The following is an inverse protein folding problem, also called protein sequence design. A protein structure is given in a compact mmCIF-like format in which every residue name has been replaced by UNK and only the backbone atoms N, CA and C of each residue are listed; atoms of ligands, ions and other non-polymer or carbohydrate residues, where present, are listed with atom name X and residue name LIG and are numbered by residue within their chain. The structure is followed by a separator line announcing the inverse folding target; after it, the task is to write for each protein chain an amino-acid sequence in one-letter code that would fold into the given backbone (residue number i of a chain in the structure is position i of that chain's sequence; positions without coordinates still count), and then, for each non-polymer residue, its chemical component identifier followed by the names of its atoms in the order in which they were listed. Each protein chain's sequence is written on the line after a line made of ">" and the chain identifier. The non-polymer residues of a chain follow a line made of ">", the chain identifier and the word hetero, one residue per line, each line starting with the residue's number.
data_IF_594830601921
#
_entry.id   IF_594830601921
#
_cell.length_a   1.000
_cell.length_b   1.000
_cell.length_c   1.000
_cell.angle_alpha   90.00
_cell.angle_beta   90.00
_cell.angle_gamma   90.00
#
_symmetry.space_group_name_H-M   'P 1'
#
loop_
_entity.id
_entity.type
_entity.pdbx_description
1 polymer ?
#
# COMPACT_ATOMS: atom_id res chain seq x y z
N UNK A 1 6.75 -2.05 16.63
CA UNK A 1 5.75 -1.55 15.98
C UNK A 1 4.64 -0.77 16.06
N UNK A 2 4.15 -0.58 15.09
CA UNK A 2 3.49 1.12 14.92
C UNK A 2 1.86 -0.07 15.43
N UNK A 3 0.65 0.01 15.96
CA UNK A 3 -0.20 -0.26 15.88
C UNK A 3 -0.92 0.50 15.10
N UNK A 4 -1.81 -0.21 13.63
CA UNK A 4 -2.89 0.68 12.67
C UNK A 4 -3.92 1.49 13.33
N UNK A 5 -4.33 2.95 12.93
CA UNK A 5 -5.46 3.14 13.39
C UNK A 5 -6.88 3.18 12.70
N UNK A 6 -6.54 2.18 11.31
CA UNK A 6 -7.82 1.69 10.74
C UNK A 6 -6.94 0.74 9.47
N UNK A 7 -7.94 -0.12 8.67
CA UNK A 7 -7.46 -1.05 7.57
C UNK A 7 -7.92 0.03 6.87
N UNK A 8 -7.14 -0.31 5.80
CA UNK A 8 -7.53 0.55 4.29
C UNK A 8 -8.40 -0.50 3.53
N UNK A 9 -9.10 0.22 2.94
CA UNK A 9 -10.17 -0.17 2.01
C UNK A 9 -9.86 0.47 0.47
N UNK A 10 -10.46 1.05 0.29
CA UNK A 10 -10.57 2.03 -1.16
C UNK A 10 -9.37 2.82 -1.48
N UNK A 11 -8.86 2.95 -2.83
CA UNK A 11 -7.71 4.01 -2.71
C UNK A 11 -7.83 4.53 -3.95
N UNK A 12 -8.12 6.02 -4.01
CA UNK A 12 -8.68 6.58 -5.10
C UNK A 12 -7.92 7.54 -5.52
N UNK A 13 -7.91 7.89 -6.91
CA UNK A 13 -6.70 8.63 -7.37
C UNK A 13 -7.08 9.76 -7.88
N UNK A 14 -6.93 10.82 -8.20
CA UNK A 14 -7.77 12.05 -8.80
C UNK A 14 -6.63 13.16 -9.22
N UNK A 15 -7.02 14.03 -10.22
CA UNK A 15 -6.19 15.38 -10.23
C UNK A 15 -7.06 16.75 -10.33
N UNK A 16 -6.85 17.08 -9.24
CA UNK A 16 -7.27 18.57 -9.50
C UNK A 16 -6.84 19.11 -10.42
N UNK A 17 -7.28 19.62 -11.38
CA UNK A 17 -6.82 20.90 -12.31
C UNK A 17 -6.75 22.24 -11.55
N UNK A 18 -7.77 22.65 -10.66
CA UNK A 18 -7.82 24.06 -10.77
C UNK A 18 -6.61 24.37 -9.48
N UNK A 19 -6.36 23.40 -8.69
CA UNK A 19 -4.85 23.65 -7.92
C UNK A 19 -3.66 22.96 -8.34
N UNK A 20 -3.88 22.41 -9.46
CA UNK A 20 -2.81 21.70 -9.73
C UNK A 20 -1.81 20.61 -9.32
N UNK A 21 -3.09 19.94 -8.34
CA UNK A 21 -2.55 18.33 -7.34
C UNK A 21 -3.54 17.60 -7.39
N UNK A 22 -2.34 16.59 -6.91
CA UNK A 22 -2.57 14.74 -7.64
C UNK A 22 -3.19 14.95 -5.81
N UNK A 23 -4.78 14.29 -6.11
CA UNK A 23 -5.50 13.78 -4.83
C UNK A 23 -5.77 12.20 -4.26
N UNK A 24 -4.96 11.91 -3.34
CA UNK A 24 -5.14 10.46 -3.12
C UNK A 24 -5.80 9.94 -2.30
N UNK A 25 -7.00 9.78 -2.31
CA UNK A 25 -7.82 9.44 -1.60
C UNK A 25 -7.85 7.78 -0.69
N UNK A 26 -7.36 7.53 0.58
CA UNK A 26 -7.58 6.66 1.20
C UNK A 26 -8.80 5.95 2.16
N UNK A 27 -10.12 5.43 2.19
CA UNK A 27 -11.00 5.07 2.97
C UNK A 27 -10.40 4.01 4.07
N UNK A 28 -10.88 3.65 4.92
CA UNK A 28 -11.17 2.92 5.45
C UNK A 28 -12.08 1.80 5.02
N UNK A 29 -11.35 0.74 5.38
CA UNK A 29 -12.88 -0.56 5.38
C UNK A 29 -12.56 -0.79 7.07
N UNK A 30 -14.09 -1.29 6.67
CA UNK A 30 -15.06 -1.96 7.88
C UNK A 30 -15.21 -2.99 7.73
N UNK A 31 -14.65 -4.26 8.57
CA UNK A 31 -15.00 -5.40 7.90
C UNK A 31 -16.29 -5.93 8.71
N UNK A 32 -17.60 -6.02 8.55
CA UNK A 32 -19.00 -6.26 9.11
C UNK A 32 -18.87 -7.70 10.02
N UNK A 33 -18.69 -7.54 11.36
CA UNK A 33 -19.10 -9.19 11.79
C UNK A 33 -20.41 -9.50 11.80
N UNK A 34 -20.87 -11.05 12.28
CA UNK A 34 -22.36 -11.93 12.31
C UNK A 34 -22.88 -10.91 12.87
N UNK A 35 -24.20 -9.87 12.74
CA UNK A 35 -24.60 -9.29 13.51
C UNK A 35 -24.79 -7.61 13.54
N UNK A 36 -23.57 -6.89 12.98
CA UNK A 36 -23.56 -5.68 13.08
C UNK A 36 -24.61 -5.45 11.74
N UNK A 37 -25.28 -4.02 12.31
CA UNK A 37 -26.04 -2.92 11.43
C UNK A 37 -25.21 -2.73 10.52
N UNK A 38 -25.57 -2.27 9.28
CA UNK A 38 -24.81 -1.89 8.51
C UNK A 38 -24.53 -0.34 8.56
N UNK A 39 -22.95 -0.55 8.57
CA UNK A 39 -22.66 0.61 8.41
C UNK A 39 -22.64 1.79 7.44
N UNK A 40 -23.01 3.06 7.58
CA UNK A 40 -23.07 4.12 6.60
C UNK A 40 -21.60 4.54 6.47
N UNK A 41 -21.51 4.68 5.02
CA UNK A 41 -20.46 5.59 4.54
C UNK A 41 -20.14 6.36 5.00
N UNK A 42 -20.94 7.45 5.91
CA UNK A 42 -20.29 8.82 6.44
C UNK A 42 -19.93 8.23 8.12
N UNK A 43 -19.63 7.21 8.28
CA UNK A 43 -18.76 6.60 9.71
C UNK A 43 -17.02 6.29 9.11
N UNK A 44 -17.14 5.68 8.21
CA UNK A 44 -15.65 5.15 7.68
C UNK A 44 -14.70 6.38 7.64
N UNK A 45 -13.44 5.94 8.25
CA UNK A 45 -12.57 7.16 8.38
C UNK A 45 -11.92 7.50 7.03
N UNK A 46 -11.41 8.44 6.74
CA UNK A 46 -10.93 8.89 5.51
C UNK A 46 -9.82 9.67 5.39
N UNK A 47 -9.05 9.56 4.71
CA UNK A 47 -7.52 10.78 4.19
C UNK A 47 -7.55 10.82 3.31
N UNK A 48 -7.64 12.45 2.89
CA UNK A 48 -7.12 12.72 1.39
C UNK A 48 -5.75 13.52 1.26
N UNK A 49 -5.19 13.25 0.88
CA UNK A 49 -3.66 13.91 0.62
C UNK A 49 -3.77 14.65 -0.32
N UNK A 50 -3.26 16.05 -0.96
CA UNK A 50 -3.29 16.66 -1.67
C UNK A 50 -1.97 16.72 -1.86
N UNK A 51 -1.19 16.52 -3.73
CA UNK A 51 0.54 16.25 -3.63
C UNK A 51 0.88 17.08 -4.84
N UNK A 52 1.80 17.93 -4.85
CA UNK A 52 2.33 18.14 -5.71
C UNK A 52 2.17 17.34 -7.17
N UNK A 53 2.98 17.81 -8.10
CA UNK A 53 3.06 16.71 -9.22
C UNK A 53 4.53 16.04 -8.99
N UNK A 54 5.37 17.32 -8.33
CA UNK A 54 6.73 16.80 -8.17
C UNK A 54 7.26 15.97 -7.02
N UNK A 55 6.47 15.78 -5.81
CA UNK A 55 5.95 14.78 -4.89
C UNK A 55 5.58 13.58 -5.29
N UNK A 56 4.67 13.52 -6.34
CA UNK A 56 4.43 12.07 -7.16
C UNK A 56 5.14 11.51 -7.91
N UNK A 57 5.92 12.48 -8.67
CA UNK A 57 7.27 11.58 -9.52
C UNK A 57 8.47 11.42 -8.30
N UNK A 58 8.21 11.84 -7.44
CA UNK A 58 9.76 11.55 -6.40
C UNK A 58 9.03 10.56 -5.49
N UNK A 59 7.82 10.02 -5.06
CA UNK A 59 7.14 9.26 -4.84
C UNK A 59 7.46 7.81 -5.93
N UNK A 60 6.97 8.01 -6.94
CA UNK A 60 7.13 7.09 -7.84
C UNK A 60 8.40 6.08 -8.34
N UNK A 61 9.41 7.05 -8.42
CA UNK A 61 11.01 7.06 -8.57
C UNK A 61 11.44 6.22 -6.69
N UNK A 62 10.99 6.52 -5.80
CA UNK A 62 11.15 5.81 -4.32
C UNK A 62 10.84 4.52 -4.22
N UNK A 63 9.54 4.17 -4.76
CA UNK A 63 8.68 3.59 -4.90
C UNK A 63 9.43 2.57 -5.94
N UNK A 64 9.73 2.55 -7.09
CA UNK A 64 10.89 1.90 -7.77
C UNK A 64 11.59 1.36 -7.52
N UNK A 65 12.35 1.89 -6.97
CA UNK A 65 14.04 1.64 -6.05
C UNK A 65 13.24 1.14 -4.79
N UNK A 66 12.72 1.18 -3.62
CA UNK A 66 12.35 0.63 -2.84
C UNK A 66 11.68 -1.45 -3.53
N UNK A 67 10.98 -1.21 -4.73
CA UNK A 67 10.24 -2.77 -4.95
C UNK A 67 10.87 -2.86 -6.02
N UNK A 68 12.37 -2.54 -6.43
CA UNK A 68 13.50 -3.68 -7.10
C UNK A 68 14.36 -3.69 -6.50
N UNK A 69 14.69 -3.24 -5.18
CA UNK A 69 15.81 -3.64 -4.00
C UNK A 69 14.90 -5.24 -3.25
N UNK A 70 13.80 -5.68 -3.92
CA UNK A 70 13.27 -7.26 -3.76
C UNK A 70 14.32 -8.38 -3.89
N UNK A 71 14.15 -9.02 -2.32
CA UNK A 71 14.89 -10.29 -1.68
C UNK A 71 15.60 -10.86 -2.95
N UNK A 72 17.15 -10.80 -3.14
CA UNK A 72 17.69 -11.94 -4.10
C UNK A 72 17.17 -13.18 -4.43
N UNK A 73 17.06 -13.20 -5.58
CA UNK A 73 16.88 -14.88 -6.11
C UNK A 73 17.40 -15.70 -5.81
N UNK A 74 16.81 -16.82 -5.19
CA UNK A 74 17.58 -18.11 -4.95
C UNK A 74 17.98 -18.73 -6.36
N UNK A 75 19.72 -18.62 -6.38
CA UNK A 75 20.44 -19.33 -7.84
C UNK A 75 19.59 -20.79 -7.98
N UNK A 76 19.15 -21.69 -7.43
CA UNK A 76 19.03 -23.04 -7.35
C UNK A 76 17.70 -22.85 -7.61
N UNK A 77 16.51 -22.40 -7.46
CA UNK A 77 15.19 -22.38 -7.34
C UNK A 77 14.45 -21.34 -8.03
N UNK A 78 15.35 -20.22 -7.78
CA UNK A 78 14.29 -18.85 -8.56
C UNK A 78 13.31 -18.04 -7.40
N UNK A 79 13.40 -19.11 -5.80
CA UNK A 79 12.50 -17.99 -5.11
C UNK A 79 12.90 -16.81 -4.63
N UNK A 80 12.88 -15.68 -4.14
CA UNK A 80 13.19 -14.84 -3.26
C UNK A 80 13.82 -15.30 -1.84
N UNK A 81 14.94 -14.93 -1.50
CA UNK A 81 15.46 -15.33 -0.11
C UNK A 81 15.04 -14.07 0.44
N UNK A 82 14.88 -14.85 2.40
CA UNK A 82 14.46 -14.05 2.92
C UNK A 82 15.25 -13.73 4.17
N UNK A 83 14.98 -12.38 5.03
CA UNK A 83 16.10 -11.94 5.51
C UNK A 83 16.98 -13.52 6.73
N UNK A 84 16.10 -14.04 7.09
CA UNK A 84 16.61 -14.49 8.14
C UNK A 84 17.08 -16.07 7.64
N UNK A 85 17.67 -15.75 6.14
CA UNK A 85 17.76 -17.08 4.92
C UNK A 85 16.65 -17.85 4.32
N UNK A 86 16.72 -18.80 3.50
CA UNK A 86 16.14 -19.85 2.40
C UNK A 86 16.25 -20.85 2.73
N UNK A 87 15.45 -22.14 2.74
CA UNK A 87 15.33 -23.66 2.52
C UNK A 87 15.02 -23.49 1.19
N UNK A 88 15.87 -23.68 0.27
CA UNK A 88 15.65 -24.41 -1.17
C UNK A 88 15.42 -25.58 -0.90
N UNK A 89 14.52 -25.69 -1.71
CA UNK A 89 13.90 -27.42 -1.73
C UNK A 89 14.88 -27.84 -2.84
N UNK A 90 15.60 -27.36 -3.51
CA UNK A 90 16.08 -27.87 -4.56
C UNK A 90 17.96 -28.11 -3.77
N UNK A 91 18.51 -28.17 -2.75
CA UNK A 91 19.47 -28.75 -2.00
C UNK A 91 18.93 -29.42 -0.78
N UNK A 92 17.95 -30.56 -1.14
CA UNK A 92 17.44 -31.32 0.11
C UNK A 92 17.62 -32.06 -1.09
#
# INVERSE_FOLDING_TARGET
>A
PIEPEFVLGTVGLAYDTLNDRLVIQLDEIEIPEEGDEPISDQDVSRVRAHITRGQAAAFCKHADEVVSSGRPSCVFCGRPINKDGHLCPRMN
#
